data_IF_958392369577
#
_entry.id   IF_958392369577
#
_cell.length_a   1.000
_cell.length_b   1.000
_cell.length_c   1.000
_cell.angle_alpha   90.00
_cell.angle_beta   90.00
_cell.angle_gamma   90.00
#
_symmetry.space_group_name_H-M   'P 1'
#
loop_
_entity.id
_entity.type
_entity.pdbx_description
1 polymer ?
#
# COMPACT_ATOMS: atom_id res chain seq x y z
N UNK A 1 4.24 13.99 -9.17
CA UNK A 1 3.47 12.64 -9.00
C UNK A 1 2.27 13.14 -9.83
N UNK A 2 2.26 14.08 -11.18
CA UNK A 2 1.37 14.85 -11.41
C UNK A 2 0.37 14.50 -11.82
N UNK A 3 0.27 12.72 -12.71
CA UNK A 3 -1.12 12.31 -13.74
C UNK A 3 -1.40 11.26 -13.00
N UNK A 4 -0.78 10.48 -11.92
CA UNK A 4 -1.55 9.37 -11.31
C UNK A 4 -2.68 9.58 -10.53
N UNK A 5 -3.71 9.55 -10.81
CA UNK A 5 -5.35 9.86 -10.04
C UNK A 5 -5.78 8.59 -9.31
N UNK A 6 -5.46 8.75 -8.35
CA UNK A 6 -6.79 7.62 -7.40
C UNK A 6 -8.05 8.09 -6.98
N UNK A 7 -8.88 7.21 -7.25
CA UNK A 7 -10.07 7.90 -7.25
C UNK A 7 -11.15 6.53 -6.31
N UNK A 8 -12.35 6.95 -5.73
CA UNK A 8 -12.89 5.67 -5.17
C UNK A 8 -14.40 5.98 -6.51
N UNK A 9 -13.99 4.03 -6.91
CA UNK A 9 -15.00 3.78 -7.89
C UNK A 9 -16.30 3.61 -6.99
N UNK A 10 -17.62 3.92 -7.88
CA UNK A 10 -18.90 3.77 -7.64
C UNK A 10 -19.26 2.43 -7.49
N UNK A 11 -18.49 1.53 -7.77
CA UNK A 11 -18.53 -0.10 -7.45
C UNK A 11 -18.72 -0.81 -6.46
N UNK A 12 -19.33 -1.84 -6.38
CA UNK A 12 -19.42 -2.68 -4.77
C UNK A 12 -19.45 -4.16 -5.29
N UNK A 13 -18.19 -4.84 -5.22
CA UNK A 13 -18.19 -6.43 -5.67
C UNK A 13 -17.95 -7.32 -4.59
N UNK A 14 -18.95 -8.03 -4.77
CA UNK A 14 -19.25 -9.34 -3.49
C UNK A 14 -18.34 -10.22 -4.24
N UNK A 15 -16.99 -10.65 -3.06
CA UNK A 15 -15.96 -11.83 -2.90
C UNK A 15 -16.38 -12.86 -2.00
N UNK A 16 -15.76 -13.87 -2.54
CA UNK A 16 -15.60 -14.78 -1.50
C UNK A 16 -13.86 -15.28 -2.11
N UNK A 17 -13.19 -16.05 -0.93
CA UNK A 17 -12.07 -16.21 -1.05
C UNK A 17 -11.43 -16.55 0.30
N UNK A 18 -9.96 -16.48 0.41
CA UNK A 18 -8.90 -16.82 1.86
C UNK A 18 -9.03 -15.82 2.23
N UNK A 19 -9.02 -14.75 3.65
CA UNK A 19 -8.16 -13.68 3.92
C UNK A 19 -6.96 -13.39 4.60
N UNK A 20 -6.00 -12.89 5.06
CA UNK A 20 -4.95 -12.28 5.32
C UNK A 20 -4.74 -13.80 6.37
N UNK A 21 -5.42 -13.88 7.31
CA UNK A 21 -4.72 -14.71 8.12
C UNK A 21 -5.11 -16.19 7.55
N UNK A 22 -5.59 -16.56 6.61
CA UNK A 22 -5.91 -17.91 5.67
C UNK A 22 -7.07 -18.54 6.11
N UNK A 23 -8.15 -18.10 6.73
CA UNK A 23 -9.34 -18.17 6.73
C UNK A 23 -10.29 -18.05 5.56
N UNK A 24 -11.03 -19.11 5.33
CA UNK A 24 -11.93 -18.81 3.85
C UNK A 24 -13.24 -17.92 4.50
N UNK A 25 -13.82 -16.97 3.49
CA UNK A 25 -15.19 -15.93 4.14
C UNK A 25 -15.54 -15.30 2.74
N UNK A 26 -16.08 -15.15 3.20
CA UNK A 26 -17.24 -13.73 2.05
C UNK A 26 -17.06 -12.39 2.32
N UNK A 27 -17.09 -11.43 1.37
CA UNK A 27 -17.07 -9.92 1.79
C UNK A 27 -17.31 -9.22 0.72
N UNK A 28 -17.27 -7.63 0.51
CA UNK A 28 -17.47 -7.06 -0.27
C UNK A 28 -16.49 -5.95 -0.58
N UNK A 29 -16.05 -5.89 -1.65
CA UNK A 29 -15.25 -5.26 -2.43
C UNK A 29 -15.50 -3.76 -2.51
N UNK A 30 -14.87 -2.58 -2.12
CA UNK A 30 -14.98 -0.93 -2.76
C UNK A 30 -13.78 -1.19 -3.70
N UNK A 31 -14.25 -0.63 -5.16
CA UNK A 31 -13.59 -0.72 -5.87
C UNK A 31 -12.25 0.68 -5.90
N UNK A 32 -11.08 1.04 -5.87
CA UNK A 32 -10.60 1.88 -6.14
C UNK A 32 -9.65 2.09 -7.73
N UNK A 33 -9.91 3.04 -7.86
CA UNK A 33 -9.62 3.12 -9.69
C UNK A 33 -8.09 4.08 -9.77
N UNK A 34 -6.91 3.35 -10.00
CA UNK A 34 -5.63 4.14 -10.64
C UNK A 34 -5.95 4.09 -11.68
N UNK A 35 -5.48 5.52 -12.53
CA UNK A 35 -5.35 5.84 -13.65
C UNK A 35 -4.32 6.35 -13.87
N UNK A 36 -4.03 6.76 -15.34
CA UNK A 36 -2.48 7.37 -15.62
C UNK A 36 -2.33 7.18 -17.22
N UNK A 37 -2.22 8.93 -17.76
CA UNK A 37 -2.70 9.19 -19.09
C UNK A 37 -2.36 8.11 -19.70
N UNK A 38 -2.87 7.50 -21.00
CA UNK A 38 -2.51 6.56 -22.20
C UNK A 38 -2.02 5.23 -21.65
N UNK A 39 -2.28 5.02 -20.25
CA UNK A 39 -2.30 3.62 -19.38
C UNK A 39 -3.56 2.82 -19.52
N UNK A 40 -3.73 1.53 -19.41
CA UNK A 40 -4.68 0.45 -18.30
C UNK A 40 -5.00 1.65 -17.46
N UNK A 41 -6.69 0.87 -17.01
CA UNK A 41 -6.76 1.29 -16.05
C UNK A 41 -6.47 0.18 -14.68
N UNK A 42 -6.10 0.86 -13.67
CA UNK A 42 -5.78 -0.20 -12.65
C UNK A 42 -6.59 0.15 -11.41
N UNK A 43 -7.37 -1.21 -10.75
CA UNK A 43 -8.17 -1.61 -10.09
C UNK A 43 -7.38 -1.96 -8.18
N UNK A 44 -7.95 -1.07 -7.44
CA UNK A 44 -7.12 -1.69 -6.11
C UNK A 44 -9.04 -2.02 -5.68
N UNK A 45 -8.73 -3.35 -5.46
CA UNK A 45 -10.07 -3.81 -4.44
C UNK A 45 -9.77 -3.66 -2.98
N UNK A 46 -10.22 -3.35 -2.15
CA UNK A 46 -10.56 -2.36 -0.70
C UNK A 46 -11.62 -3.66 0.22
N UNK A 47 -11.01 -4.31 0.50
CA UNK A 47 -12.40 -6.19 1.01
C UNK A 47 -12.46 -5.88 2.30
N UNK A 48 -13.91 -5.71 2.85
CA UNK A 48 -14.05 -6.06 4.23
C UNK A 48 -14.45 -7.60 3.86
N UNK A 49 -14.22 -8.12 4.76
CA UNK A 49 -14.63 -9.42 4.69
C UNK A 49 -15.59 -9.58 5.97
N UNK A 50 -16.81 -10.72 5.97
CA UNK A 50 -17.14 -11.55 7.27
C UNK A 50 -16.79 -11.41 8.44
N UNK A 51 -15.54 -12.14 8.75
CA UNK A 51 -14.99 -12.75 9.76
C UNK A 51 -14.35 -11.51 10.28
N UNK A 52 -14.43 -9.97 9.96
CA UNK A 52 -13.79 -8.83 10.01
C UNK A 52 -12.43 -8.67 10.02
N UNK A 53 -12.13 -9.33 9.09
CA UNK A 53 -10.60 -8.78 8.54
C UNK A 53 -10.78 -8.09 7.19
N UNK A 54 -9.97 -6.90 6.89
CA UNK A 54 -10.04 -6.01 5.87
C UNK A 54 -8.97 -6.15 5.44
N UNK A 55 -8.49 -5.72 4.04
CA UNK A 55 -7.11 -6.21 3.01
C UNK A 55 -7.45 -5.51 2.20
N UNK A 56 -6.26 -5.04 1.46
CA UNK A 56 -6.19 -4.30 -0.30
C UNK A 56 -5.45 -5.22 -1.23
N UNK A 57 -5.88 -5.31 -2.52
CA UNK A 57 -4.89 -5.90 -3.14
C UNK A 57 -5.02 -5.15 -4.60
N UNK A 58 -4.21 -5.23 -5.86
CA UNK A 58 -4.33 -4.53 -6.67
C UNK A 58 -5.15 -5.76 -7.71
N UNK A 59 -6.54 -5.50 -8.03
CA UNK A 59 -7.49 -6.78 -8.83
C UNK A 59 -7.04 -6.89 -10.02
N UNK A 60 -6.92 -8.90 -10.36
CA UNK A 60 -7.08 -8.83 -11.63
C UNK A 60 -8.32 -9.04 -12.13
N UNK A 61 -8.18 -7.82 -13.35
CA UNK A 61 -9.99 -8.37 -14.18
C UNK A 61 -10.02 -9.63 -14.88
N UNK A 62 -10.71 -10.31 -14.85
CA UNK A 62 -11.13 -11.74 -16.04
C UNK A 62 -10.60 -11.19 -17.40
N UNK A 63 -10.67 -10.29 -17.83
CA UNK A 63 -9.47 -9.87 -19.10
C UNK A 63 -8.66 -9.21 -18.89
N UNK A 64 -7.22 -9.69 -18.50
CA UNK A 64 -5.98 -8.43 -18.67
C UNK A 64 -5.40 -8.17 -19.45
N UNK A 65 -6.11 -6.25 -19.67
CA UNK A 65 -5.52 -5.50 -20.75
C UNK A 65 -3.86 -6.32 -20.94
N UNK A 66 -2.83 -6.31 -22.44
CA UNK A 66 -1.53 -5.99 -22.86
C UNK A 66 -1.12 -4.75 -21.58
N UNK A 67 -0.12 -5.94 -20.62
CA UNK A 67 0.92 -4.89 -19.79
C UNK A 67 1.84 -5.68 -19.34
N UNK A 68 3.09 -4.87 -18.94
CA UNK A 68 4.54 -5.57 -18.79
C UNK A 68 4.04 -6.74 -17.49
N UNK A 69 5.13 -7.31 -17.73
CA UNK A 69 5.09 -8.69 -16.70
C UNK A 69 5.05 -8.69 -15.73
N UNK A 70 5.79 -7.40 -14.87
CA UNK A 70 6.32 -7.20 -13.75
C UNK A 70 4.96 -6.72 -12.86
N UNK A 71 3.90 -6.16 -13.77
CA UNK A 71 2.45 -5.62 -13.16
C UNK A 71 1.14 -6.81 -13.23
N UNK A 72 1.70 -7.22 -14.05
CA UNK A 72 1.08 -8.32 -14.26
C UNK A 72 1.09 -9.37 -13.56
N UNK A 73 2.22 -9.86 -12.66
CA UNK A 73 2.72 -10.44 -11.63
C UNK A 73 2.39 -10.07 -10.02
N UNK A 74 2.18 -8.74 -10.21
CA UNK A 74 1.40 -7.60 -8.92
C UNK A 74 -0.06 -7.93 -8.72
N UNK A 75 -1.01 -8.48 -9.85
CA UNK A 75 -1.89 -8.44 -9.38
C UNK A 75 -2.34 -10.05 -9.00
N UNK A 76 -3.58 -9.79 -7.47
CA UNK A 76 -4.09 -10.55 -7.11
C UNK A 76 -2.67 -10.98 -6.12
N UNK A 77 -1.98 -10.38 -5.64
CA UNK A 77 -0.62 -10.95 -4.90
C UNK A 77 -0.27 -9.53 -4.09
N UNK A 78 0.95 -9.49 -2.84
CA UNK A 78 1.41 -8.96 -2.50
C UNK A 78 0.05 -8.16 -1.39
N UNK A 79 -1.38 -8.66 -1.14
CA UNK A 79 -2.22 -8.12 -0.18
C UNK A 79 -1.56 -7.57 1.05
N UNK A 80 -2.47 -6.37 1.37
CA UNK A 80 -1.85 -5.56 2.65
C UNK A 80 -2.95 -6.00 3.53
N UNK A 81 -3.29 -6.88 4.58
CA UNK A 81 -4.22 -6.80 5.98
C UNK A 81 -3.58 -5.32 6.58
N UNK A 82 -5.23 -4.48 7.09
CA UNK A 82 -5.56 -4.00 7.91
C UNK A 82 -6.12 -4.87 9.00
N UNK A 83 -4.59 -3.87 10.16
CA UNK A 83 -5.13 -4.69 11.74
C UNK A 83 -5.46 -3.26 12.64
N UNK A 84 -5.73 -3.86 14.00
CA UNK A 84 -5.96 -2.86 15.15
C UNK A 84 -4.09 -1.98 15.05
N UNK A 85 -4.33 -0.77 15.99
CA UNK A 85 -3.09 -0.49 15.88
C UNK A 85 -2.75 -0.91 17.17
N UNK A 86 -1.60 -1.93 17.84
CA UNK A 86 -0.99 -2.03 19.01
C UNK A 86 -0.70 -0.65 19.65
N UNK A 87 -1.46 -0.39 21.17
CA UNK A 87 -0.95 0.51 21.78
C UNK A 87 -1.93 2.02 21.12
N UNK A 88 -2.71 1.79 20.37
CA UNK A 88 -3.70 3.10 19.92
C UNK A 88 -4.80 2.46 19.88
N UNK A 89 -5.73 2.91 20.26
CA UNK A 89 -7.14 2.88 20.38
C UNK A 89 -8.01 3.55 19.16
N UNK A 90 -8.53 2.94 18.65
CA UNK A 90 -9.06 3.75 17.39
C UNK A 90 -9.01 3.52 16.35
N UNK A 91 -7.49 3.18 16.20
CA UNK A 91 -6.66 3.54 15.34
C UNK A 91 -6.18 2.09 14.35
N UNK A 92 -6.24 1.93 13.19
CA UNK A 92 -6.37 0.93 12.31
C UNK A 92 -4.35 1.31 11.85
N UNK A 93 -3.93 -0.11 11.34
CA UNK A 93 -2.92 -0.04 10.89
C UNK A 93 -2.83 -0.65 9.03
N UNK A 94 -2.11 -0.56 8.38
CA UNK A 94 -1.27 -1.19 7.23
C UNK A 94 -0.23 -1.01 7.20
N UNK A 95 1.20 -2.22 6.99
CA UNK A 95 2.20 -2.54 6.97
C UNK A 95 3.07 -1.92 6.26
N UNK A 96 4.09 -0.85 6.07
CA UNK A 96 4.53 0.13 4.79
C UNK A 96 5.89 -1.06 3.88
N UNK A 97 5.67 -2.51 3.91
CA UNK A 97 6.35 -3.19 3.08
C UNK A 97 6.07 -2.75 1.83
N UNK A 98 7.52 -2.79 1.09
CA UNK A 98 7.71 -2.53 -0.10
C UNK A 98 7.29 -3.42 -1.16
N UNK A 99 6.75 -3.60 -2.01
CA UNK A 99 6.58 -4.39 -3.24
C UNK A 99 7.41 -4.34 -4.12
N UNK A 100 8.61 -5.07 -4.16
CA UNK A 100 9.39 -4.48 -5.23
C UNK A 100 9.47 -5.58 -6.39
N UNK A 101 9.63 -5.53 -7.82
CA UNK A 101 10.01 -6.55 -8.68
C UNK A 101 11.02 -7.01 -8.59
N UNK A 102 10.87 -8.37 -8.19
CA UNK A 102 12.32 -9.53 -8.17
C UNK A 102 12.81 -10.44 -9.07
N UNK A 103 13.48 -11.21 -9.30
CA UNK A 103 13.94 -12.43 -10.25
C UNK A 103 13.04 -12.69 -10.72
N UNK A 104 12.97 -12.97 -12.13
CA UNK A 104 11.70 -12.93 -13.26
C UNK A 104 10.15 -12.20 -12.66
N UNK A 105 10.70 -11.20 -12.59
CA UNK A 105 9.10 -9.92 -12.57
C UNK A 105 8.27 -10.46 -11.12
N UNK A 106 8.62 -11.47 -10.55
CA UNK A 106 7.96 -12.28 -9.31
C UNK A 106 7.94 -10.79 -8.03
N UNK A 107 7.16 -10.04 -7.70
CA UNK A 107 7.34 -9.13 -6.45
C UNK A 107 7.54 -9.85 -5.20
N UNK A 108 9.10 -9.04 -4.49
CA UNK A 108 8.99 -9.63 -2.97
C UNK A 108 8.83 -8.22 -2.25
N UNK A 109 8.38 -8.44 -0.61
CA UNK A 109 8.35 -7.83 0.22
C UNK A 109 9.75 -7.32 0.66
N UNK A 110 9.91 -6.02 0.80
CA UNK A 110 11.16 -5.42 1.54
C UNK A 110 10.25 -4.66 2.70
N UNK A 111 10.70 -5.62 3.57
CA UNK A 111 10.06 -5.56 4.96
C UNK A 111 11.05 -4.43 6.09
N UNK A 112 11.70 -4.36 6.41
CA UNK A 112 12.64 -3.51 6.77
C UNK A 112 13.59 -2.92 5.96
N UNK A 113 13.20 -1.20 6.66
CA UNK A 113 13.68 -0.22 5.78
C UNK A 113 14.51 1.03 6.93
N UNK A 114 15.73 2.12 6.72
CA UNK A 114 15.84 3.06 7.36
C UNK A 114 13.97 3.88 6.87
N UNK A 115 13.92 4.79 8.04
CA UNK A 115 12.97 6.14 7.43
C UNK A 115 13.78 6.39 6.15
N UNK A 116 14.53 6.82 5.74
CA UNK A 116 15.45 7.25 4.64
C UNK A 116 15.52 6.57 3.69
N UNK A 117 15.80 5.13 3.25
CA UNK A 117 15.47 4.50 2.33
C UNK A 117 13.87 4.08 2.13
N UNK A 118 12.87 3.99 2.96
CA UNK A 118 11.81 3.87 2.75
C UNK A 118 11.35 5.39 2.21
N UNK A 119 11.95 6.44 2.34
CA UNK A 119 11.49 7.66 2.01
C UNK A 119 12.05 7.81 0.23
N UNK A 120 12.95 8.19 0.02
CA UNK A 120 13.64 7.88 -1.25
C UNK A 120 12.65 6.70 -1.98
N UNK A 121 12.49 5.57 -1.73
CA UNK A 121 12.21 4.57 -2.08
C UNK A 121 10.53 4.84 -2.52
N UNK A 122 9.47 5.49 -1.54
CA UNK A 122 7.80 5.69 -2.35
C UNK A 122 8.10 7.65 -2.51
N UNK A 123 8.87 8.28 -2.19
CA UNK A 123 8.80 9.68 -2.63
C UNK A 123 8.49 10.04 -1.30
N UNK A 124 9.64 11.83 -1.15
CA UNK A 124 9.65 11.85 0.52
C UNK A 124 8.29 13.05 0.51
N UNK A 125 8.21 13.79 -0.57
CA UNK A 125 6.92 14.52 -1.03
C UNK A 125 5.94 13.49 -0.41
N UNK A 126 5.65 12.37 -1.02
CA UNK A 126 4.34 12.00 -1.38
C UNK A 126 4.08 10.95 0.50
N UNK A 127 4.80 10.90 0.87
CA UNK A 127 5.28 10.70 2.55
C UNK A 127 4.76 11.78 3.07
N UNK A 128 4.86 12.49 3.22
CA UNK A 128 4.75 13.94 3.97
C UNK A 128 3.09 14.30 3.28
N UNK A 129 2.61 14.17 2.43
CA UNK A 129 1.41 14.05 1.46
C UNK A 129 0.00 13.71 2.86
N UNK A 130 0.92 11.93 2.71
CA UNK A 130 0.13 11.05 3.18
C UNK A 130 -0.08 11.18 4.68
N UNK A 131 1.14 11.76 5.69
CA UNK A 131 1.24 12.35 6.67
C UNK A 131 0.46 13.36 7.73
N UNK A 132 0.50 14.40 6.33
CA UNK A 132 -0.19 15.05 6.36
C UNK A 132 -1.59 15.47 6.78
N UNK A 133 -2.35 13.89 6.09
CA UNK A 133 -3.85 13.89 6.25
C UNK A 133 -4.23 14.11 8.57
N UNK A 134 -5.20 14.41 8.67
CA UNK A 134 -5.19 14.05 9.49
C UNK A 134 -5.74 12.44 10.96
N UNK A 135 -4.90 13.07 11.38
CA UNK A 135 -5.00 11.57 12.53
C UNK A 135 -4.03 10.31 11.82
N UNK A 136 -3.16 10.79 10.68
CA UNK A 136 -2.33 9.67 9.88
C UNK A 136 -1.19 10.00 10.35
N UNK A 137 -0.58 9.19 11.07
CA UNK A 137 1.28 8.80 11.06
C UNK A 137 1.45 7.37 10.98
N UNK A 138 3.12 7.66 10.16
CA UNK A 138 3.94 6.68 10.12
C UNK A 138 5.17 6.76 11.00
N UNK A 139 5.32 5.34 11.22
CA UNK A 139 5.72 4.94 13.05
C UNK A 139 6.38 3.46 12.67
N UNK A 140 7.17 3.36 13.62
CA UNK A 140 7.83 1.62 13.52
C UNK A 140 6.41 0.65 14.01
N UNK A 141 6.49 -0.04 13.44
CA UNK A 141 5.15 -1.01 13.64
C UNK A 141 4.85 -1.69 14.86
N UNK A 142 6.01 -2.01 15.48
CA UNK A 142 5.89 -2.33 17.01
C UNK A 142 6.54 -1.36 18.17
N UNK A 143 5.99 -1.62 19.39
CA UNK A 143 6.24 -0.48 19.84
C UNK A 143 7.74 -0.95 20.82
N UNK A 144 8.93 -0.82 21.30
CA UNK A 144 9.91 -0.86 21.65
C UNK A 144 10.51 0.02 21.82
N UNK A 145 11.32 0.57 23.40
CA UNK A 145 11.58 1.95 23.52
C UNK A 145 13.02 2.22 22.84
N UNK A 146 13.66 1.26 22.55
CA UNK A 146 14.85 1.67 21.51
C UNK A 146 14.71 2.15 19.78
N UNK A 147 13.33 2.13 19.68
CA UNK A 147 13.66 2.56 18.00
C UNK A 147 13.69 3.59 17.64
N UNK A 148 13.84 4.07 16.52
CA UNK A 148 14.42 5.59 16.39
C UNK A 148 12.88 6.11 15.90
N UNK A 149 12.78 7.45 16.33
CA UNK A 149 11.23 7.64 15.89
C UNK A 149 11.23 8.15 14.39
N UNK A 150 10.39 7.62 13.65
CA UNK A 150 10.16 8.27 12.04
C UNK A 150 9.99 10.14 11.85
N UNK A 151 11.00 10.40 11.58
CA UNK A 151 10.95 11.64 11.54
C UNK A 151 11.01 11.78 9.51
N UNK A 152 9.98 12.36 9.00
CA UNK A 152 9.89 12.53 7.95
C UNK A 152 10.35 14.15 7.00
N UNK A 153 10.84 15.06 8.29
CA UNK A 153 11.55 16.24 7.77
C UNK A 153 13.05 16.11 7.85
N UNK A 154 13.32 15.15 8.40
CA UNK A 154 14.57 14.69 8.80
C UNK A 154 14.90 13.26 8.35
N UNK A 155 14.69 12.63 7.39
CA UNK A 155 14.12 10.83 7.23
C UNK A 155 16.39 10.59 7.59
N UNK A 156 15.98 9.57 8.60
CA UNK A 156 17.31 8.62 9.36
C UNK A 156 17.59 7.28 8.87
N UNK A 157 18.53 6.98 8.48
CA UNK A 157 19.23 6.04 8.00
C UNK A 157 20.23 5.11 9.02
N UNK A 158 19.56 4.81 10.24
CA UNK A 158 20.37 4.93 11.40
C UNK A 158 20.10 2.96 11.02
N UNK A 159 18.92 3.06 11.95
CA UNK A 159 18.55 1.63 12.03
C UNK A 159 17.32 1.11 11.14
N UNK A 160 17.42 -0.32 10.29
CA UNK A 160 16.50 -0.62 9.39
C UNK A 160 14.90 -1.37 10.78
N UNK A 161 13.79 -0.73 10.11
CA UNK A 161 12.74 -1.27 11.34
C UNK A 161 11.47 -1.13 9.91
N UNK A 162 10.29 -2.27 10.82
CA UNK A 162 9.03 -2.24 10.23
C UNK A 162 8.58 -1.26 10.00
N UNK A 163 7.79 -0.01 9.07
CA UNK A 163 7.02 1.00 9.46
C UNK A 163 5.84 0.52 9.43
N UNK A 164 5.14 0.96 10.01
CA UNK A 164 3.32 1.11 9.49
C UNK A 164 2.70 2.50 9.06
N UNK A 165 1.83 2.93 8.82
CA UNK A 165 1.05 4.04 8.58
C UNK A 165 -0.37 3.54 9.69
N UNK A 166 -0.14 4.25 10.38
CA UNK A 166 -1.71 4.59 11.53
C UNK A 166 -2.86 5.56 11.02
N UNK A 167 -4.21 5.02 10.80
CA UNK A 167 -5.09 6.35 10.31
C UNK A 167 -6.37 5.70 11.68
N UNK A 168 -7.34 6.61 11.45
CA UNK A 168 -8.42 6.60 12.04
C UNK A 168 -9.06 5.78 11.33
N UNK A 169 -10.12 4.48 12.24
CA UNK A 169 -10.87 3.45 12.02
C UNK A 169 -12.06 4.17 10.56
N UNK A 170 -12.57 5.08 10.51
CA UNK A 170 -12.97 5.56 9.43
C UNK A 170 -12.61 6.28 8.55
N UNK A 171 -11.47 6.18 8.14
CA UNK A 171 -10.82 6.54 6.90
C UNK A 171 -10.50 5.41 6.41
N UNK A 172 -11.26 5.84 4.82
CA UNK A 172 -11.63 4.44 3.96
C UNK A 172 -9.87 4.99 2.76
N UNK A 173 -9.87 6.08 2.58
CA UNK A 173 -8.92 6.38 1.65
C UNK A 173 -7.26 6.28 2.13
N UNK A 174 -6.93 6.85 3.27
CA UNK A 174 -5.92 6.27 3.66
C UNK A 174 -5.25 5.35 3.45
N UNK A 175 -5.56 3.97 3.85
CA UNK A 175 -4.59 2.74 3.33
C UNK A 175 -4.77 2.58 1.91
N UNK A 176 -5.29 2.85 1.36
CA UNK A 176 -5.94 2.84 -0.45
C UNK A 176 -4.58 4.07 -0.86
N UNK A 177 -4.53 4.84 -0.36
CA UNK A 177 -3.23 5.64 -0.72
C UNK A 177 -1.86 4.90 -0.56
N UNK A 178 -1.54 4.66 1.05
CA UNK A 178 -0.38 3.84 1.82
C UNK A 178 0.16 2.74 1.05
N UNK A 179 -1.36 1.86 0.32
CA UNK A 179 -1.43 0.17 -0.27
C UNK A 179 -0.57 0.84 -1.61
N UNK A 180 -1.09 1.58 -2.47
CA UNK A 180 -0.87 2.54 -3.93
C UNK A 180 0.89 2.75 -3.60
N UNK A 181 1.53 3.98 -2.48
CA UNK A 181 2.62 3.87 -1.94
C UNK A 181 3.66 2.94 -2.13
N UNK A 182 3.23 1.94 -1.47
CA UNK A 182 3.90 0.76 -0.91
C UNK A 182 4.14 -0.24 -1.76
N UNK A 183 3.02 -0.77 -2.55
CA UNK A 183 3.10 -1.84 -3.33
C UNK A 183 2.44 -1.98 -5.04
N UNK A 184 1.99 -0.76 -5.25
CA UNK A 184 1.80 -0.33 -6.64
C UNK A 184 2.96 0.60 -7.61
N UNK A 185 3.57 2.24 -6.98
CA UNK A 185 4.18 2.84 -7.28
C UNK A 185 5.70 2.17 -7.89
N UNK A 186 6.11 1.54 -6.69
CA UNK A 186 7.60 0.48 -7.01
C UNK A 186 7.55 -0.42 -8.27
N UNK A 187 6.40 -0.88 -8.74
CA UNK A 187 6.91 -1.51 -10.18
C UNK A 187 5.81 -0.77 -11.00
N UNK A 188 5.42 0.27 -11.07
CA UNK A 188 4.70 1.27 -12.19
C UNK A 188 6.06 1.85 -12.14
N UNK A 189 6.94 2.38 -11.29
CA UNK A 189 8.51 3.00 -11.64
C UNK A 189 9.34 2.11 -12.26
N UNK A 190 9.36 0.63 -12.03
CA UNK A 190 10.11 -0.02 -12.35
C UNK A 190 10.08 -0.57 -13.98
N UNK A 191 8.52 -0.05 -14.16
CA UNK A 191 8.04 -0.33 -15.98
C UNK A 191 8.38 0.43 -16.50
N UNK A 192 8.63 1.39 -16.01
CA UNK A 192 9.09 3.27 -16.61
C UNK A 192 7.18 3.61 -16.73
N UNK A 193 7.01 3.26 -16.17
CA UNK A 193 5.33 4.62 -16.28
C UNK A 193 5.08 5.38 -15.05
N UNK A 194 6.13 4.92 -14.42
CA UNK A 194 6.45 6.78 -13.81
C UNK A 194 7.88 7.00 -13.70
N UNK A 195 8.05 8.17 -13.55
CA UNK A 195 9.08 8.33 -13.52
C UNK A 195 10.11 7.80 -11.59
N UNK A 196 11.28 7.95 -12.15
CA UNK A 196 12.31 7.57 -11.13
C UNK A 196 12.38 8.58 -10.10
N UNK A 197 12.57 8.36 -8.84
CA UNK A 197 12.95 9.80 -7.71
C UNK A 197 13.91 10.23 -8.39
N UNK A 198 14.35 11.25 -8.45
CA UNK A 198 15.57 11.96 -8.60
C UNK A 198 15.87 12.25 -7.02
N UNK A 199 16.97 11.83 -6.41
CA UNK A 199 17.42 11.65 -5.59
C UNK A 199 17.91 13.16 -5.32
#
# INVERSE_FOLDING_TARGET
>A
MDDLTLRQGGTRSEKSGTTCSGESSTGVADDWRLSLPGRPLLTIHDTRWNNGERDLVLYQPAVVPEMPAALSNLHNRRRAGIEPGAGRPGRLRIMAWLAWPGPHDRPFFKKSLTTEKLAISCGLQDLRDLTARPGVTLAPAFDHPDLPSTNLEHPQDVKPLQHAVYFPREDNETPVIAFTLFRVIPTLRHIGWLPEILV
#
